data_IF_348929426309
#
_entry.id   IF_348929426309
#
_cell.length_a   1.000
_cell.length_b   1.000
_cell.length_c   1.000
_cell.angle_alpha   90.00
_cell.angle_beta   90.00
_cell.angle_gamma   90.00
#
_symmetry.space_group_name_H-M   'P 1'
#
loop_
_entity.id
_entity.type
_entity.pdbx_description
1 polymer ?
2 polymer ?
3 non-polymer ?
4 non-polymer ?
5 water ?
#
# COMPACT_ATOMS: atom_id res chain seq x y z
N UNK A 1 11.28 -15.21 -18.78
CA UNK A 1 11.06 -16.67 -18.92
C UNK A 1 9.72 -16.99 -18.26
N UNK A 2 9.16 -18.14 -18.59
CA UNK A 2 7.92 -18.58 -17.93
C UNK A 2 8.13 -18.80 -16.45
N UNK A 3 9.31 -19.28 -16.05
CA UNK A 3 9.60 -19.39 -14.61
C UNK A 3 9.57 -18.04 -13.91
N UNK A 4 10.09 -17.00 -14.57
CA UNK A 4 10.07 -15.66 -13.97
C UNK A 4 8.65 -15.15 -13.92
N UNK A 5 7.87 -15.43 -14.96
CA UNK A 5 6.47 -14.98 -14.90
C UNK A 5 5.74 -15.74 -13.76
N UNK A 6 6.09 -17.00 -13.53
CA UNK A 6 5.56 -17.73 -12.37
C UNK A 6 5.92 -17.04 -11.04
N UNK A 7 7.17 -16.54 -10.93
CA UNK A 7 7.59 -15.85 -9.74
C UNK A 7 6.74 -14.61 -9.50
N UNK A 8 6.58 -13.81 -10.55
CA UNK A 8 5.83 -12.59 -10.39
C UNK A 8 4.38 -12.90 -10.09
N UNK A 9 3.83 -13.98 -10.65
CA UNK A 9 2.44 -14.36 -10.33
C UNK A 9 2.31 -14.76 -8.87
N UNK A 10 3.29 -15.50 -8.35
CA UNK A 10 3.26 -15.81 -6.90
C UNK A 10 3.33 -14.51 -6.08
N UNK A 11 4.20 -13.58 -6.48
CA UNK A 11 4.27 -12.28 -5.78
C UNK A 11 2.91 -11.58 -5.79
N UNK A 12 2.21 -11.55 -6.94
CA UNK A 12 0.91 -10.91 -6.95
C UNK A 12 -0.10 -11.57 -6.05
N UNK A 13 -0.12 -12.88 -6.02
CA UNK A 13 -1.00 -13.65 -5.11
C UNK A 13 -0.69 -13.28 -3.63
N UNK A 14 0.59 -13.26 -3.28
CA UNK A 14 1.02 -12.88 -1.94
C UNK A 14 0.57 -11.47 -1.60
N UNK A 15 0.80 -10.55 -2.52
CA UNK A 15 0.38 -9.15 -2.27
C UNK A 15 -1.12 -8.93 -2.19
N UNK A 16 -1.88 -9.64 -3.01
CA UNK A 16 -3.34 -9.55 -2.85
C UNK A 16 -3.82 -10.04 -1.52
N UNK A 17 -3.22 -11.12 -1.04
CA UNK A 17 -3.61 -11.67 0.26
C UNK A 17 -3.30 -10.73 1.43
N UNK A 18 -2.11 -10.13 1.42
CA UNK A 18 -1.74 -9.19 2.44
C UNK A 18 -2.71 -7.99 2.37
N UNK A 19 -2.94 -7.48 1.18
CA UNK A 19 -3.80 -6.29 1.01
C UNK A 19 -5.24 -6.56 1.47
N UNK A 20 -5.80 -7.72 1.10
CA UNK A 20 -7.10 -8.10 1.56
C UNK A 20 -7.18 -8.12 3.12
N UNK A 21 -6.17 -8.69 3.75
CA UNK A 21 -6.17 -8.76 5.18
C UNK A 21 -6.16 -7.36 5.82
N UNK A 22 -5.45 -6.44 5.23
CA UNK A 22 -5.49 -5.01 5.69
C UNK A 22 -6.87 -4.42 5.43
N UNK A 23 -7.43 -4.73 4.26
CA UNK A 23 -8.71 -4.12 3.84
C UNK A 23 -9.92 -4.57 4.67
N UNK A 24 -9.86 -5.73 5.27
CA UNK A 24 -10.98 -6.23 6.06
C UNK A 24 -10.85 -5.80 7.52
N UNK A 25 -9.73 -5.19 7.89
CA UNK A 25 -9.54 -4.75 9.26
C UNK A 25 -10.34 -3.45 9.46
N UNK A 26 -11.25 -3.45 10.44
CA UNK A 26 -12.15 -2.30 10.66
C UNK A 26 -11.39 -1.00 10.87
N UNK A 27 -10.18 -1.08 11.40
CA UNK A 27 -9.44 0.14 11.70
C UNK A 27 -9.05 0.88 10.44
N UNK A 28 -8.95 0.13 9.32
CA UNK A 28 -8.36 0.64 8.08
C UNK A 28 -9.41 0.93 7.03
N UNK A 29 -10.68 0.99 7.44
CA UNK A 29 -11.76 1.28 6.51
C UNK A 29 -11.48 2.58 5.77
N UNK A 30 -10.96 3.58 6.45
CA UNK A 30 -10.70 4.86 5.86
C UNK A 30 -9.69 4.84 4.70
N UNK A 31 -8.89 3.78 4.65
CA UNK A 31 -7.90 3.61 3.60
C UNK A 31 -8.29 2.64 2.48
N UNK A 32 -9.52 2.17 2.50
CA UNK A 32 -9.93 1.12 1.56
C UNK A 32 -10.29 1.66 0.19
N UNK A 33 -10.66 2.94 0.11
CA UNK A 33 -11.07 3.56 -1.17
C UNK A 33 -10.36 4.93 -1.27
N UNK A 34 -10.23 5.48 -2.49
CA UNK A 34 -9.71 6.84 -2.61
C UNK A 34 -10.53 7.80 -1.81
N UNK A 35 -9.87 8.80 -1.26
CA UNK A 35 -10.58 9.97 -0.78
C UNK A 35 -11.45 10.53 -1.88
N UNK A 36 -12.72 10.77 -1.58
CA UNK A 36 -13.67 11.13 -2.65
C UNK A 36 -13.44 12.57 -3.11
N UNK A 37 -13.04 12.76 -4.35
CA UNK A 37 -12.67 14.06 -4.87
C UNK A 37 -13.83 15.05 -4.90
N UNK A 38 -15.05 14.54 -4.98
CA UNK A 38 -16.23 15.39 -4.96
C UNK A 38 -16.55 15.85 -3.54
N UNK A 39 -16.35 15.00 -2.55
CA UNK A 39 -16.68 15.40 -1.19
C UNK A 39 -15.50 16.14 -0.53
N UNK A 40 -14.27 15.84 -0.96
CA UNK A 40 -13.09 16.48 -0.34
C UNK A 40 -12.22 17.08 -1.46
N UNK A 41 -12.69 18.15 -2.09
CA UNK A 41 -11.99 18.65 -3.26
C UNK A 41 -10.58 19.20 -2.96
N UNK A 42 -10.31 19.60 -1.71
CA UNK A 42 -8.96 20.10 -1.36
C UNK A 42 -7.92 18.98 -1.37
N UNK A 43 -8.35 17.73 -1.23
CA UNK A 43 -7.40 16.65 -1.07
C UNK A 43 -6.42 16.52 -2.24
N UNK A 44 -6.95 16.55 -3.46
CA UNK A 44 -6.09 16.39 -4.66
C UNK A 44 -5.14 17.57 -4.86
N UNK A 45 -5.45 18.72 -4.26
CA UNK A 45 -4.53 19.86 -4.30
C UNK A 45 -3.34 19.65 -3.39
N UNK A 46 -3.60 19.18 -2.19
CA UNK A 46 -2.58 19.00 -1.16
C UNK A 46 -1.73 17.76 -1.35
N UNK A 47 -2.36 16.62 -1.61
CA UNK A 47 -1.69 15.37 -1.63
C UNK A 47 -1.43 15.03 -3.10
N UNK A 48 -0.14 15.02 -3.44
CA UNK A 48 0.24 14.96 -4.87
C UNK A 48 0.15 13.54 -5.41
N UNK A 49 0.28 12.51 -4.57
CA UNK A 49 0.14 11.12 -5.02
C UNK A 49 -0.82 10.34 -4.13
N UNK A 50 -2.12 10.51 -4.35
CA UNK A 50 -3.11 9.77 -3.57
C UNK A 50 -2.91 8.29 -3.70
N UNK A 51 -3.14 7.56 -2.63
CA UNK A 51 -3.03 6.08 -2.67
C UNK A 51 -3.98 5.50 -1.64
N UNK A 52 -4.51 4.32 -1.93
CA UNK A 52 -5.46 3.63 -1.05
C UNK A 52 -5.41 2.17 -1.40
N UNK A 53 -6.02 1.33 -0.57
CA UNK A 53 -5.91 -0.11 -0.75
C UNK A 53 -6.58 -0.65 -1.99
N UNK A 54 -7.64 0.00 -2.47
CA UNK A 54 -8.29 -0.41 -3.72
C UNK A 54 -7.35 -0.15 -4.90
N UNK A 55 -6.70 0.99 -4.85
CA UNK A 55 -5.74 1.40 -5.88
C UNK A 55 -4.54 0.44 -5.85
N UNK A 56 -4.15 0.02 -4.67
CA UNK A 56 -3.07 -0.99 -4.55
C UNK A 56 -3.44 -2.29 -5.23
N UNK A 57 -4.67 -2.78 -5.02
CA UNK A 57 -5.13 -4.00 -5.68
C UNK A 57 -5.09 -3.80 -7.20
N UNK A 58 -5.57 -2.67 -7.68
CA UNK A 58 -5.56 -2.39 -9.11
C UNK A 58 -4.13 -2.43 -9.65
N UNK A 59 -3.18 -1.83 -8.92
CA UNK A 59 -1.79 -1.90 -9.34
C UNK A 59 -1.17 -3.29 -9.33
N UNK A 60 -1.54 -4.08 -8.34
CA UNK A 60 -1.09 -5.46 -8.34
C UNK A 60 -1.54 -6.13 -9.64
N UNK A 61 -2.81 -5.96 -9.99
CA UNK A 61 -3.40 -6.66 -11.11
C UNK A 61 -2.84 -6.16 -12.46
N UNK A 62 -2.37 -4.90 -12.46
CA UNK A 62 -1.71 -4.31 -13.60
C UNK A 62 -0.23 -4.63 -13.67
N UNK A 63 0.25 -5.52 -12.81
CA UNK A 63 1.63 -5.93 -12.77
C UNK A 63 2.58 -4.77 -12.49
N UNK A 64 2.14 -3.80 -11.71
CA UNK A 64 2.97 -2.66 -11.39
C UNK A 64 4.02 -2.96 -10.31
N UNK A 65 3.83 -4.00 -9.50
CA UNK A 65 4.76 -4.34 -8.44
C UNK A 65 5.54 -5.60 -8.83
N UNK A 66 6.84 -5.46 -9.01
CA UNK A 66 7.69 -6.62 -9.30
C UNK A 66 8.50 -7.04 -8.07
N UNK A 67 8.42 -6.26 -7.00
CA UNK A 67 9.01 -6.60 -5.73
C UNK A 67 8.08 -6.21 -4.59
N UNK A 68 8.33 -6.79 -3.42
CA UNK A 68 7.61 -6.36 -2.23
C UNK A 68 8.06 -4.97 -1.78
N UNK A 69 9.31 -4.63 -2.04
CA UNK A 69 9.79 -3.26 -1.80
C UNK A 69 8.93 -2.25 -2.51
N UNK A 70 8.60 -2.51 -3.78
CA UNK A 70 7.80 -1.51 -4.50
C UNK A 70 6.37 -1.42 -3.96
N UNK A 71 5.81 -2.55 -3.56
CA UNK A 71 4.53 -2.56 -2.87
C UNK A 71 4.56 -1.73 -1.59
N UNK A 72 5.57 -1.96 -0.76
CA UNK A 72 5.69 -1.29 0.52
C UNK A 72 5.88 0.23 0.33
N UNK A 73 6.42 0.66 -0.79
CA UNK A 73 6.50 2.09 -1.11
C UNK A 73 5.11 2.70 -1.19
N UNK A 74 4.16 1.94 -1.75
CA UNK A 74 2.77 2.41 -1.81
C UNK A 74 2.03 2.33 -0.46
N UNK A 75 2.33 1.33 0.36
CA UNK A 75 1.76 1.29 1.73
C UNK A 75 2.31 2.49 2.50
N UNK A 76 3.63 2.75 2.35
CA UNK A 76 4.25 3.90 2.98
C UNK A 76 3.57 5.20 2.54
N UNK A 77 3.19 5.29 1.29
CA UNK A 77 2.54 6.45 0.73
C UNK A 77 1.13 6.67 1.32
N UNK A 78 0.38 5.60 1.48
CA UNK A 78 -0.91 5.68 2.21
C UNK A 78 -0.68 6.31 3.58
N UNK A 79 0.32 5.81 4.29
CA UNK A 79 0.62 6.34 5.61
C UNK A 79 1.08 7.79 5.57
N UNK A 80 2.08 8.11 4.77
CA UNK A 80 2.61 9.45 4.76
C UNK A 80 1.59 10.47 4.29
N UNK A 81 0.75 10.10 3.32
CA UNK A 81 -0.34 10.99 2.90
C UNK A 81 -1.27 11.34 4.05
N UNK A 82 -1.61 10.33 4.87
CA UNK A 82 -2.50 10.60 6.03
C UNK A 82 -1.84 11.53 7.06
N UNK A 83 -0.57 11.31 7.31
CA UNK A 83 0.15 12.18 8.23
C UNK A 83 0.23 13.58 7.74
N UNK A 84 0.42 13.76 6.42
CA UNK A 84 0.53 15.11 5.83
C UNK A 84 -0.80 15.87 5.79
N UNK A 85 -1.86 15.18 5.37
CA UNK A 85 -3.16 15.81 5.22
C UNK A 85 -3.87 16.07 6.56
N UNK A 86 -3.52 15.28 7.57
CA UNK A 86 -4.16 15.35 8.89
C UNK A 86 -3.11 15.53 10.04
N UNK A 87 -2.41 16.66 10.06
CA UNK A 87 -1.24 16.81 10.91
C UNK A 87 -1.48 17.39 12.31
N UNK A 88 -2.71 17.74 12.63
CA UNK A 88 -2.99 18.57 13.81
C UNK A 88 -3.26 17.74 15.05
N UNK A 89 -3.38 18.44 16.21
CA UNK A 89 -3.46 17.70 17.48
C UNK A 89 -4.88 17.25 17.81
N UNK A 90 -5.85 17.71 17.05
CA UNK A 90 -7.25 17.34 17.36
C UNK A 90 -7.49 15.83 17.22
N UNK A 91 -8.45 15.31 17.96
CA UNK A 91 -8.61 13.86 18.01
C UNK A 91 -8.92 13.21 16.69
N UNK A 92 -9.67 13.89 15.83
CA UNK A 92 -9.89 13.32 14.49
C UNK A 92 -8.62 13.07 13.69
N UNK A 93 -7.69 14.02 13.71
CA UNK A 93 -6.43 13.92 13.00
C UNK A 93 -5.58 12.84 13.69
N UNK A 94 -5.51 12.90 15.02
CA UNK A 94 -4.70 11.92 15.73
C UNK A 94 -5.16 10.48 15.49
N UNK A 95 -6.48 10.29 15.41
CA UNK A 95 -7.02 8.96 15.15
C UNK A 95 -6.62 8.45 13.77
N UNK A 96 -6.75 9.29 12.75
CA UNK A 96 -6.39 8.83 11.42
C UNK A 96 -4.89 8.59 11.32
N UNK A 97 -4.09 9.41 11.99
CA UNK A 97 -2.66 9.18 11.98
C UNK A 97 -2.30 7.86 12.65
N UNK A 98 -2.93 7.58 13.79
CA UNK A 98 -2.67 6.34 14.48
C UNK A 98 -3.02 5.15 13.64
N UNK A 99 -4.17 5.23 12.95
CA UNK A 99 -4.63 4.15 12.02
C UNK A 99 -3.68 3.97 10.87
N UNK A 100 -3.19 5.07 10.32
CA UNK A 100 -2.23 5.03 9.23
C UNK A 100 -0.92 4.35 9.63
N UNK A 101 -0.41 4.71 10.82
CA UNK A 101 0.81 4.09 11.31
C UNK A 101 0.57 2.59 11.61
N UNK A 102 -0.62 2.27 12.11
CA UNK A 102 -1.01 0.88 12.35
C UNK A 102 -1.12 0.09 11.05
N UNK A 103 -1.65 0.70 10.03
CA UNK A 103 -1.70 0.06 8.72
C UNK A 103 -0.28 -0.27 8.23
N UNK A 104 0.59 0.71 8.26
CA UNK A 104 1.98 0.55 7.85
C UNK A 104 2.66 -0.55 8.68
N UNK A 105 2.56 -0.42 10.01
CA UNK A 105 3.20 -1.41 10.93
C UNK A 105 2.67 -2.85 10.70
N UNK A 106 1.36 -2.97 10.49
CA UNK A 106 0.75 -4.26 10.21
C UNK A 106 1.24 -4.87 8.91
N UNK A 107 1.30 -4.07 7.86
CA UNK A 107 1.80 -4.57 6.58
C UNK A 107 3.24 -5.08 6.73
N UNK A 108 4.08 -4.27 7.36
CA UNK A 108 5.47 -4.66 7.55
C UNK A 108 5.61 -5.92 8.40
N UNK A 109 4.76 -6.06 9.41
CA UNK A 109 4.85 -7.20 10.33
C UNK A 109 4.38 -8.50 9.62
N UNK A 110 3.32 -8.41 8.82
CA UNK A 110 2.87 -9.56 8.03
C UNK A 110 3.99 -9.98 7.08
N UNK A 111 4.55 -9.00 6.40
CA UNK A 111 5.67 -9.28 5.47
C UNK A 111 6.87 -9.86 6.20
N UNK A 112 7.20 -9.35 7.38
CA UNK A 112 8.31 -9.92 8.12
C UNK A 112 8.09 -11.41 8.44
N UNK A 113 6.88 -11.79 8.82
CA UNK A 113 6.57 -13.15 9.23
C UNK A 113 6.38 -14.07 8.04
N UNK A 114 5.95 -13.53 6.89
CA UNK A 114 5.41 -14.36 5.80
C UNK A 114 6.13 -14.27 4.46
N UNK A 115 6.94 -13.25 4.25
CA UNK A 115 7.72 -13.14 3.01
C UNK A 115 9.06 -13.80 3.18
N UNK A 116 9.36 -14.82 2.35
CA UNK A 116 10.71 -15.44 2.39
C UNK A 116 11.68 -14.47 1.76
N UNK A 117 12.75 -14.17 2.48
CA UNK A 117 13.75 -13.17 2.02
C UNK A 117 14.37 -13.58 0.67
N UNK A 118 14.51 -14.91 0.46
CA UNK A 118 15.06 -15.36 -0.82
C UNK A 118 14.09 -15.20 -1.98
N UNK A 119 12.80 -15.27 -1.68
CA UNK A 119 11.79 -14.97 -2.69
C UNK A 119 11.87 -13.51 -3.10
N UNK A 120 11.96 -12.61 -2.12
CA UNK A 120 12.07 -11.19 -2.43
C UNK A 120 13.37 -10.93 -3.22
N UNK A 121 14.46 -11.55 -2.80
CA UNK A 121 15.74 -11.36 -3.47
C UNK A 121 15.63 -11.77 -4.95
N UNK A 122 15.03 -12.92 -5.21
CA UNK A 122 14.80 -13.36 -6.60
C UNK A 122 14.02 -12.30 -7.40
N UNK A 123 12.92 -11.82 -6.81
CA UNK A 123 12.13 -10.77 -7.47
C UNK A 123 13.00 -9.56 -7.81
N UNK A 124 13.82 -9.12 -6.87
CA UNK A 124 14.65 -7.95 -7.11
C UNK A 124 15.63 -8.21 -8.23
N UNK A 125 16.18 -9.42 -8.27
CA UNK A 125 17.13 -9.76 -9.33
C UNK A 125 16.48 -9.89 -10.70
N UNK A 126 15.26 -10.37 -10.79
CA UNK A 126 14.61 -10.40 -12.09
C UNK A 126 14.35 -8.96 -12.52
N UNK A 127 13.82 -8.15 -11.60
CA UNK A 127 13.48 -6.73 -11.91
C UNK A 127 14.73 -5.99 -12.43
N UNK A 128 15.85 -6.16 -11.74
CA UNK A 128 17.10 -5.47 -12.12
C UNK A 128 17.70 -5.95 -13.45
N UNK A 129 17.29 -7.14 -13.93
CA UNK A 129 17.74 -7.71 -15.22
C UNK A 129 16.93 -7.17 -16.39
N UNK A 130 15.83 -6.50 -16.09
CA UNK A 130 14.98 -5.94 -17.12
C UNK A 130 15.28 -4.42 -17.28
N UNK B 1 -6.30 19.32 10.56
CA UNK B 1 -6.22 19.67 9.11
C UNK B 1 -7.58 20.03 8.52
N UNK B 2 -7.64 20.06 7.18
CA UNK B 2 -8.84 20.47 6.44
C UNK B 2 -10.01 19.51 6.58
N UNK B 3 -9.75 18.28 6.99
CA UNK B 3 -10.84 17.38 7.26
C UNK B 3 -11.46 16.78 6.02
N UNK B 5 -14.87 16.55 5.69
CA UNK B 5 -16.27 17.05 5.64
C UNK B 5 -17.30 16.02 6.04
#
# INVERSE_FOLDING_TARGET
SMQEEDTFRELRIFLRNVTHRLAIDKRFRVFTKPVDPDEVPDYVTVIKQPMDLSSVISKIDLHKYLTVKDYLRDIDLICSNALEYNPDRDPGDRLIRHRACALRDTAYAIIKEELDEDFEQLCEEIQESR
GLGXGGAY
#
